data_IF_154042990852
#
_entry.id   IF_154042990852
#
_cell.length_a   1.000
_cell.length_b   1.000
_cell.length_c   1.000
_cell.angle_alpha   90.00
_cell.angle_beta   90.00
_cell.angle_gamma   90.00
#
_symmetry.space_group_name_H-M   'P 1'
#
loop_
_entity.id
_entity.type
_entity.pdbx_description
1 polymer ?
#
# COMPACT_ATOMS: atom_id res chain seq x y z
N UNK A 1 3.04 53.25 13.79
CA UNK A 1 3.76 52.93 12.61
C UNK A 1 3.19 51.78 12.14
N UNK A 2 2.71 51.79 10.79
CA UNK A 2 2.04 50.83 10.26
C UNK A 2 2.99 50.10 10.05
N UNK A 3 2.87 48.42 9.90
CA UNK A 3 3.29 47.11 9.34
C UNK A 3 3.24 47.56 8.17
N UNK A 4 4.60 47.47 7.30
CA UNK A 4 4.45 47.11 5.86
C UNK A 4 4.29 45.61 5.98
N UNK A 5 2.94 44.84 5.55
CA UNK A 5 2.87 43.31 4.97
C UNK A 5 3.57 43.45 3.34
N UNK A 6 4.91 42.62 3.32
CA UNK A 6 5.28 42.40 1.99
C UNK A 6 4.70 41.64 1.82
N UNK A 7 3.64 41.62 0.57
CA UNK A 7 3.27 40.94 -0.05
C UNK A 7 3.80 40.25 -0.72
N UNK A 8 4.33 38.89 -0.95
CA UNK A 8 5.13 38.36 -2.13
C UNK A 8 4.54 38.18 -3.23
N UNK A 9 4.03 39.26 -3.90
CA UNK A 9 2.88 38.84 -5.09
C UNK A 9 4.37 38.11 -6.30
N UNK A 10 3.51 37.22 -6.61
CA UNK A 10 4.00 35.77 -7.98
C UNK A 10 4.96 37.29 -8.77
N UNK A 11 6.14 36.67 -9.25
CA UNK A 11 7.27 37.53 -9.70
C UNK A 11 6.92 37.53 -11.56
N UNK A 12 6.41 36.22 -11.39
CA UNK A 12 6.08 35.97 -13.24
C UNK A 12 4.57 36.19 -13.30
N UNK A 13 4.14 36.79 -14.66
CA UNK A 13 3.43 37.06 -15.43
C UNK A 13 2.42 35.75 -15.56
N UNK A 14 1.15 36.07 -15.75
CA UNK A 14 0.50 34.91 -15.74
C UNK A 14 1.13 33.69 -17.20
N UNK A 15 0.61 34.24 -18.41
CA UNK A 15 1.45 33.78 -19.43
C UNK A 15 2.80 33.18 -19.01
N UNK A 16 3.73 33.40 -18.25
CA UNK A 16 4.79 32.89 -17.63
C UNK A 16 4.94 31.65 -17.25
N UNK A 17 3.57 31.77 -16.00
CA UNK A 17 3.39 30.74 -15.07
C UNK A 17 2.86 29.49 -16.06
N UNK A 18 2.11 29.90 -17.27
CA UNK A 18 1.39 28.77 -17.76
C UNK A 18 2.55 28.23 -19.18
N UNK A 19 3.37 28.90 -19.41
CA UNK A 19 4.63 28.10 -20.34
C UNK A 19 5.78 27.55 -19.09
N UNK A 20 5.72 28.17 -17.77
CA UNK A 20 6.41 26.93 -17.03
C UNK A 20 5.94 26.08 -16.56
N UNK A 21 4.79 25.92 -16.34
CA UNK A 21 3.72 25.15 -16.42
C UNK A 21 3.82 23.79 -17.23
N UNK A 22 3.40 24.19 -18.28
CA UNK A 22 3.69 23.39 -19.44
C UNK A 22 5.23 22.60 -19.97
N UNK A 23 6.01 23.26 -19.43
CA UNK A 23 7.67 22.89 -19.34
C UNK A 23 7.62 21.90 -18.73
N UNK A 24 7.03 21.85 -17.40
CA UNK A 24 7.75 21.29 -16.51
C UNK A 24 6.92 19.97 -16.59
N UNK A 25 5.45 19.90 -17.30
CA UNK A 25 4.60 18.75 -16.94
C UNK A 25 5.16 18.10 -18.84
N UNK A 26 5.83 18.82 -19.59
CA UNK A 26 6.56 18.05 -20.48
C UNK A 26 7.36 17.32 -19.83
N UNK A 27 8.60 17.94 -19.51
CA UNK A 27 9.91 17.41 -19.07
C UNK A 27 9.51 15.87 -17.95
N UNK A 28 8.81 15.84 -16.64
CA UNK A 28 8.31 15.26 -15.94
C UNK A 28 7.43 14.00 -16.93
N UNK A 29 6.70 13.96 -17.73
CA UNK A 29 6.17 12.88 -18.61
C UNK A 29 7.39 12.79 -19.18
N UNK A 30 8.33 13.00 -19.89
CA UNK A 30 9.41 12.61 -20.48
C UNK A 30 10.45 11.76 -19.67
N UNK A 31 10.88 12.27 -18.33
CA UNK A 31 11.85 11.62 -17.37
C UNK A 31 10.94 10.82 -16.76
N UNK A 32 9.22 10.71 -16.48
CA UNK A 32 8.97 9.80 -15.26
C UNK A 32 8.30 8.94 -16.04
N UNK A 33 7.27 9.45 -17.29
CA UNK A 33 6.53 8.35 -17.79
C UNK A 33 7.58 7.38 -18.97
N UNK A 34 8.63 7.93 -19.44
CA UNK A 34 9.38 7.19 -20.34
C UNK A 34 10.34 6.51 -20.13
N UNK A 35 11.24 7.45 -19.93
CA UNK A 35 12.64 7.61 -19.22
C UNK A 35 12.93 6.26 -18.13
N UNK A 36 12.82 6.74 -16.87
CA UNK A 36 12.57 5.81 -16.02
C UNK A 36 12.32 4.53 -15.75
N UNK A 37 11.39 4.30 -16.21
CA UNK A 37 10.63 2.94 -16.80
C UNK A 37 11.34 2.33 -17.25
N UNK A 38 11.93 2.58 -19.09
CA UNK A 38 12.58 1.79 -19.54
C UNK A 38 14.08 1.59 -18.83
N UNK A 39 14.45 2.30 -17.80
CA UNK A 39 15.47 1.98 -17.32
C UNK A 39 15.35 0.89 -16.23
N UNK A 40 14.75 1.08 -15.62
CA UNK A 40 14.34 0.47 -14.45
C UNK A 40 14.18 -1.12 -14.93
N UNK A 41 13.07 -1.07 -16.56
CA UNK A 41 13.31 -2.13 -17.06
C UNK A 41 14.49 -2.99 -17.46
N UNK A 42 15.28 -2.55 -17.97
CA UNK A 42 16.73 -2.76 -17.88
C UNK A 42 17.51 -2.97 -17.00
N UNK A 43 17.09 -2.10 -16.14
CA UNK A 43 18.06 -2.90 -14.52
C UNK A 43 17.51 -4.49 -14.19
N UNK A 44 16.25 -4.41 -14.16
CA UNK A 44 15.63 -5.74 -13.67
C UNK A 44 16.11 -7.01 -14.97
N UNK A 45 16.29 -6.27 -15.89
CA UNK A 45 16.19 -7.53 -16.82
C UNK A 45 17.88 -8.04 -17.11
N UNK A 46 18.69 -7.03 -16.71
CA UNK A 46 20.08 -7.57 -16.55
C UNK A 46 20.88 -7.53 -15.51
N UNK A 47 19.62 -8.21 -14.50
CA UNK A 47 20.14 -8.02 -12.89
C UNK A 47 21.17 -7.15 -12.46
N UNK A 48 21.26 -6.07 -12.79
CA UNK A 48 22.25 -5.11 -12.32
C UNK A 48 22.98 -4.97 -10.80
N UNK A 49 21.72 -5.69 -10.43
CA UNK A 49 21.81 -5.12 -8.58
C UNK A 49 23.09 -7.00 -8.41
N UNK A 50 23.35 -8.11 -9.23
CA UNK A 50 23.71 -9.06 -8.92
C UNK A 50 25.26 -8.85 -9.49
N UNK A 51 25.36 -7.60 -10.36
CA UNK A 51 27.03 -7.36 -10.58
C UNK A 51 27.44 -6.36 -10.57
N UNK A 52 27.15 -5.59 -9.62
CA UNK A 52 27.56 -4.31 -8.30
C UNK A 52 28.81 -5.00 -7.77
N UNK A 53 29.36 -4.04 -6.92
CA UNK A 53 30.78 -4.42 -7.09
C UNK A 53 30.52 -4.80 -5.87
N UNK A 54 29.39 -5.14 -4.70
CA UNK A 54 28.89 -5.88 -4.00
C UNK A 54 27.30 -6.73 -4.39
N UNK A 55 27.27 -7.61 -5.08
CA UNK A 55 25.93 -8.40 -4.80
C UNK A 55 25.19 -8.15 -3.86
N UNK A 56 23.78 -7.73 -4.53
CA UNK A 56 22.73 -8.13 -3.75
C UNK A 56 22.14 -9.03 -3.96
N UNK A 57 21.14 -9.45 -2.48
CA UNK A 57 20.73 -10.92 -2.94
C UNK A 57 19.43 -10.75 -3.91
N UNK A 58 18.44 -9.38 -3.35
CA UNK A 58 17.65 -9.35 -4.49
C UNK A 58 16.94 -7.69 -4.83
N UNK A 59 16.59 -7.44 -5.57
CA UNK A 59 16.11 -6.33 -6.14
C UNK A 59 15.31 -4.97 -4.79
N UNK A 60 14.70 -5.69 -4.13
CA UNK A 60 14.58 -5.00 -3.26
C UNK A 60 15.57 -4.60 -2.06
N UNK A 61 16.57 -4.88 -1.90
CA UNK A 61 17.98 -4.93 -1.19
C UNK A 61 18.57 -3.94 -2.48
N UNK A 62 18.76 -3.88 -3.27
CA UNK A 62 19.20 -2.78 -4.37
C UNK A 62 18.50 -1.63 -4.20
N UNK A 63 17.37 -1.94 -4.12
CA UNK A 63 16.53 -0.71 -4.52
C UNK A 63 16.60 0.01 -2.94
N UNK A 64 17.01 0.04 -1.72
CA UNK A 64 16.45 0.32 -0.75
C UNK A 64 18.04 0.79 -0.26
N UNK A 65 19.41 0.47 -0.47
CA UNK A 65 20.65 0.84 -0.09
C UNK A 65 20.61 1.99 -1.00
N UNK A 66 21.35 2.79 0.46
CA UNK A 66 21.65 4.38 0.62
C UNK A 66 23.17 4.38 0.36
N UNK A 67 23.92 3.73 -0.47
CA UNK A 67 25.05 3.40 -0.80
C UNK A 67 24.86 4.03 -2.31
N UNK A 68 26.44 4.18 -2.71
CA UNK A 68 26.09 4.71 -3.97
C UNK A 68 25.97 3.60 -5.24
N UNK A 69 26.29 2.75 -4.50
CA UNK A 69 26.12 1.46 -5.00
C UNK A 69 24.74 0.83 -5.89
N UNK A 70 23.91 1.19 -4.68
CA UNK A 70 22.14 1.17 -4.93
C UNK A 70 21.40 2.30 -5.54
N UNK A 71 20.38 2.05 -5.41
CA UNK A 71 19.25 3.12 -5.77
C UNK A 71 19.26 4.28 -4.89
N UNK A 72 19.17 4.13 -3.65
CA UNK A 72 18.78 4.95 -2.74
C UNK A 72 17.64 5.23 -2.24
N UNK A 73 16.52 4.71 -2.45
CA UNK A 73 14.78 5.03 -2.30
C UNK A 73 14.88 4.71 -0.48
N UNK A 74 14.89 6.24 -0.07
CA UNK A 74 14.87 6.33 1.26
C UNK A 74 13.51 6.77 1.88
N UNK A 75 12.53 7.22 1.29
CA UNK A 75 11.17 7.68 1.85
C UNK A 75 10.66 7.15 1.03
N UNK A 76 8.96 7.49 1.31
CA UNK A 76 7.70 7.07 0.82
C UNK A 76 7.57 7.72 -0.88
N UNK A 77 8.13 8.90 -0.92
CA UNK A 77 7.79 9.32 -2.20
C UNK A 77 9.13 8.90 -3.43
N UNK A 78 9.82 8.61 -3.02
CA UNK A 78 10.93 7.77 -3.84
C UNK A 78 10.31 6.25 -4.04
N UNK A 79 9.47 6.23 -2.69
CA UNK A 79 9.10 4.69 -3.17
C UNK A 79 8.18 4.12 -4.31
N UNK A 80 7.21 5.51 -4.19
CA UNK A 80 5.84 6.22 -4.86
C UNK A 80 6.63 6.16 -6.40
N UNK A 81 7.77 6.79 -6.53
CA UNK A 81 8.14 6.93 -8.20
C UNK A 81 8.46 5.53 -8.24
N UNK A 82 9.47 4.40 -7.99
CA UNK A 82 10.13 3.72 -8.32
C UNK A 82 8.64 2.31 -8.31
N UNK A 83 7.52 2.49 -7.21
CA UNK A 83 6.18 1.74 -7.71
C UNK A 83 5.60 1.81 -8.71
N UNK A 84 5.49 3.64 -9.58
CA UNK A 84 4.98 4.06 -10.80
C UNK A 84 5.72 3.80 -11.52
N UNK A 85 7.29 3.85 -11.45
CA UNK A 85 7.96 3.38 -12.74
C UNK A 85 8.31 2.32 -13.41
N UNK A 86 7.80 1.15 -12.27
CA UNK A 86 7.80 -0.02 -12.48
C UNK A 86 6.66 -0.77 -13.11
N UNK A 87 6.59 -0.96 -14.17
CA UNK A 87 4.86 -2.08 -14.98
C UNK A 87 4.84 -3.40 -13.90
N UNK A 88 4.35 -2.92 -12.81
CA UNK A 88 3.64 -3.99 -11.72
C UNK A 88 2.61 -4.81 -11.92
N UNK A 89 1.76 -4.29 -13.08
CA UNK A 89 0.74 -4.85 -13.62
C UNK A 89 1.00 -5.81 -14.71
N UNK A 90 1.93 -5.93 -15.18
CA UNK A 90 2.25 -6.72 -16.73
C UNK A 90 3.53 -7.39 -16.18
N UNK A 91 4.27 -7.06 -15.85
CA UNK A 91 5.95 -7.04 -15.56
C UNK A 91 6.37 -6.72 -14.34
N UNK A 92 7.29 -6.98 -13.88
CA UNK A 92 7.71 -6.96 -12.76
C UNK A 92 7.18 -7.51 -11.15
N UNK A 93 6.17 -7.74 -10.87
CA UNK A 93 5.70 -8.25 -9.70
C UNK A 93 6.56 -8.41 -8.77
N UNK A 94 7.12 -9.87 -8.95
CA UNK A 94 8.21 -10.67 -8.24
C UNK A 94 9.10 -9.72 -7.61
N UNK A 95 9.84 -8.60 -8.22
CA UNK A 95 11.08 -7.42 -7.94
C UNK A 95 9.96 -6.95 -7.24
N UNK A 96 9.02 -6.20 -7.22
CA UNK A 96 8.19 -5.56 -6.26
C UNK A 96 7.67 -6.18 -5.40
N UNK A 97 7.43 -7.33 -5.09
CA UNK A 97 7.20 -8.20 -4.06
C UNK A 97 8.86 -8.37 -3.30
N UNK A 98 9.73 -8.24 -3.61
CA UNK A 98 10.93 -8.50 -2.76
C UNK A 98 11.24 -6.93 -2.58
N UNK A 99 10.93 -5.59 -2.98
CA UNK A 99 10.91 -4.28 -2.47
C UNK A 99 10.03 -4.26 -1.11
N UNK A 100 8.38 -4.33 -1.55
CA UNK A 100 7.52 -5.10 -0.42
C UNK A 100 8.15 -5.21 0.85
N UNK A 101 8.87 -6.25 0.82
CA UNK A 101 9.14 -7.54 1.60
C UNK A 101 10.40 -6.91 2.54
N UNK A 102 11.77 -5.72 1.91
CA UNK A 102 12.28 -5.16 2.25
C UNK A 102 11.55 -3.55 3.18
N UNK A 103 10.58 -2.97 2.47
CA UNK A 103 10.25 -2.28 3.18
C UNK A 103 9.11 -2.53 4.05
N UNK A 104 8.73 -3.76 4.71
CA UNK A 104 7.80 -3.85 5.40
C UNK A 104 8.86 -3.79 6.65
N UNK A 105 9.81 -4.51 6.52
CA UNK A 105 11.66 -4.34 7.79
C UNK A 105 11.47 -2.92 7.92
N UNK A 106 12.15 -2.66 6.93
CA UNK A 106 12.55 -1.01 6.94
C UNK A 106 11.52 -0.10 8.04
N UNK A 107 10.31 -0.35 7.77
CA UNK A 107 9.49 0.65 8.43
C UNK A 107 8.99 -0.10 10.22
N UNK A 108 8.84 -1.38 9.82
CA UNK A 108 9.14 -1.92 11.72
C UNK A 108 10.22 -1.54 12.45
N UNK A 109 11.88 -1.59 12.00
CA UNK A 109 12.85 -1.11 12.39
C UNK A 109 12.68 0.28 12.56
N UNK A 110 12.27 1.42 12.07
CA UNK A 110 11.54 2.59 11.90
C UNK A 110 11.10 3.01 13.20
N UNK A 111 10.25 2.44 13.20
CA UNK A 111 8.80 2.33 14.53
C UNK A 111 9.57 2.08 15.56
N UNK A 112 10.40 0.70 15.56
CA UNK A 112 11.27 0.39 16.97
C UNK A 112 11.70 1.23 17.35
N UNK A 113 12.91 1.37 16.67
CA UNK A 113 13.88 2.74 16.97
C UNK A 113 13.27 4.28 17.82
N UNK A 114 12.21 4.65 16.64
CA UNK A 114 11.68 5.98 17.30
C UNK A 114 10.71 6.20 18.03
N UNK A 115 10.07 4.29 18.23
CA UNK A 115 9.21 4.29 20.12
C UNK A 115 7.68 4.32 19.52
N UNK A 116 7.44 4.50 18.13
CA UNK A 116 6.01 4.38 17.06
C UNK A 116 5.39 3.51 17.31
N UNK A 117 4.14 3.06 17.88
CA UNK A 117 3.42 2.70 17.51
C UNK A 117 3.23 1.74 15.98
N UNK A 118 3.63 0.35 15.60
CA UNK A 118 3.04 -0.49 14.30
C UNK A 118 1.83 0.32 13.56
N UNK A 119 1.09 0.76 14.55
CA UNK A 119 -0.37 1.28 14.01
C UNK A 119 -0.49 2.45 13.44
N UNK A 120 0.28 3.39 14.16
CA UNK A 120 0.21 4.57 13.33
C UNK A 120 1.26 4.74 12.46
N UNK A 121 2.16 3.94 12.17
CA UNK A 121 2.70 3.63 10.35
C UNK A 121 1.38 4.19 9.47
N UNK A 122 1.89 4.81 8.23
CA UNK A 122 1.61 4.43 7.05
C UNK A 122 1.01 3.44 6.44
N UNK A 123 -0.27 3.11 5.94
CA UNK A 123 -0.84 2.06 5.14
C UNK A 123 -1.28 2.04 3.57
N UNK A 124 -1.31 3.44 3.24
CA UNK A 124 -1.16 3.67 1.89
C UNK A 124 -0.39 4.46 1.34
N UNK A 125 1.02 3.84 0.66
CA UNK A 125 1.32 4.79 -0.45
C UNK A 125 1.06 5.93 -0.97
N UNK A 126 0.12 5.96 -1.33
CA UNK A 126 -1.05 6.86 -1.82
C UNK A 126 -1.28 8.34 -1.05
N UNK A 127 -1.43 7.56 -0.02
CA UNK A 127 -1.76 8.45 1.25
C UNK A 127 -0.39 9.32 1.28
N UNK A 128 -0.19 11.29 0.97
CA UNK A 128 0.91 11.49 1.83
C UNK A 128 0.89 11.85 2.99
N UNK A 129 1.50 11.94 3.83
CA UNK A 129 1.75 11.91 5.18
C UNK A 129 1.73 13.50 5.74
N UNK A 130 0.18 13.95 5.05
CA UNK A 130 0.13 15.59 5.47
C UNK A 130 0.36 16.20 7.19
N UNK A 131 0.30 14.89 7.83
CA UNK A 131 0.44 15.48 9.43
C UNK A 131 1.79 16.07 9.91
N UNK A 132 3.03 15.74 9.24
CA UNK A 132 4.18 16.43 9.47
C UNK A 132 4.73 16.99 8.42
N UNK A 133 4.89 18.47 7.93
CA UNK A 133 5.90 19.09 7.29
C UNK A 133 7.65 18.38 6.85
N UNK A 134 7.74 18.09 8.02
CA UNK A 134 9.28 17.80 8.11
C UNK A 134 9.42 16.36 7.59
N UNK A 135 8.22 15.48 7.63
CA UNK A 135 8.30 14.12 6.83
C UNK A 135 9.12 13.87 5.35
N UNK A 136 8.56 15.17 4.64
CA UNK A 136 9.34 15.82 3.29
C UNK A 136 11.13 15.51 3.29
N UNK A 137 11.95 15.92 4.51
CA UNK A 137 12.82 15.82 5.05
C UNK A 137 13.52 14.76 5.42
N UNK A 138 12.86 13.64 5.92
CA UNK A 138 13.41 12.61 6.51
C UNK A 138 13.30 11.32 5.46
N UNK A 139 14.31 11.41 5.57
CA UNK A 139 15.23 10.16 4.53
C UNK A 139 14.45 8.58 5.23
N UNK A 140 13.40 8.45 5.76
CA UNK A 140 12.99 7.50 6.70
C UNK A 140 11.75 6.86 5.50
N UNK A 141 11.69 5.54 5.87
CA UNK A 141 10.01 4.87 5.20
C UNK A 141 9.37 4.30 6.09
N UNK A 142 8.19 4.96 5.80
CA UNK A 142 6.68 4.85 7.32
C UNK A 142 6.05 3.67 6.71
N UNK A 143 5.85 3.63 5.19
CA UNK A 143 4.96 2.81 4.76
C UNK A 143 4.78 1.53 4.97
N UNK A 144 3.69 0.77 5.52
CA UNK A 144 3.92 -0.59 5.89
C UNK A 144 3.13 -1.14 5.30
N UNK A 145 2.84 -2.20 4.11
CA UNK A 145 2.68 -2.78 3.31
C UNK A 145 1.08 -4.03 3.98
N UNK A 146 2.06 -4.38 4.82
CA UNK A 146 1.56 -5.94 5.51
C UNK A 146 0.64 -5.67 6.25
N UNK A 147 -0.06 -4.67 6.66
CA UNK A 147 -1.23 -3.75 7.18
C UNK A 147 -2.12 -3.40 6.17
N UNK A 148 -1.73 -2.71 5.11
CA UNK A 148 -2.77 -2.54 3.80
C UNK A 148 -3.61 -3.73 3.41
N UNK A 149 -4.83 -3.06 3.21
CA UNK A 149 -5.84 -4.44 2.17
C UNK A 149 -5.55 -3.73 0.85
N UNK A 150 -4.32 -2.47 0.55
CA UNK A 150 -3.98 -3.04 -1.05
C UNK A 150 -3.56 -4.26 -1.31
N UNK A 151 -3.51 -3.93 -3.06
CA UNK A 151 -2.55 -4.76 -3.71
C UNK A 151 -1.30 -5.43 -3.23
N UNK A 152 -0.79 -4.65 -2.88
CA UNK A 152 0.63 -4.54 -2.28
C UNK A 152 1.01 -5.26 -0.82
N UNK A 153 -0.03 -5.12 0.24
CA UNK A 153 -0.59 -5.80 1.05
C UNK A 153 -0.92 -7.55 1.50
N UNK A 154 -1.70 -7.41 -0.12
CA UNK A 154 -2.28 -8.63 -0.25
C UNK A 154 -1.37 -9.74 -0.97
N UNK A 155 -0.38 -9.28 -1.40
CA UNK A 155 0.82 -9.74 -2.29
C UNK A 155 1.87 -10.36 -1.07
N UNK A 156 2.09 -9.54 -0.29
CA UNK A 156 3.00 -9.81 0.82
C UNK A 156 2.52 -10.77 1.91
N UNK A 157 0.96 -11.26 2.05
CA UNK A 157 -0.03 -11.83 2.46
C UNK A 157 -0.38 -13.18 2.32
N UNK A 158 0.19 -13.35 0.80
CA UNK A 158 -0.01 -14.29 -0.49
C UNK A 158 1.54 -14.88 -0.56
N UNK A 159 2.78 -14.36 -0.47
CA UNK A 159 3.74 -14.62 0.08
C UNK A 159 3.73 -15.79 0.79
N UNK A 160 3.47 -15.10 2.01
CA UNK A 160 3.46 -16.22 2.99
C UNK A 160 2.81 -17.05 3.56
N UNK A 161 0.99 -17.31 2.97
CA UNK A 161 0.11 -17.82 3.40
C UNK A 161 -0.27 -18.91 2.15
N UNK A 162 0.73 -19.13 0.67
CA UNK A 162 0.61 -19.85 -0.06
C UNK A 162 1.39 -18.97 -0.84
N UNK A 163 2.97 -19.85 -1.11
CA UNK A 163 3.51 -19.57 -1.74
C UNK A 163 3.14 -19.92 -3.20
N UNK A 164 2.56 -21.29 -3.64
CA UNK A 164 2.04 -21.91 -4.92
C UNK A 164 1.12 -20.88 -5.86
N UNK A 165 0.10 -19.84 -4.85
CA UNK A 165 -0.91 -18.87 -5.67
C UNK A 165 0.16 -17.97 -5.82
N UNK A 166 1.14 -17.29 -5.21
CA UNK A 166 1.87 -16.53 -5.06
C UNK A 166 2.91 -16.42 -6.70
N UNK A 167 3.12 -17.47 -6.77
CA UNK A 167 4.19 -17.96 -7.76
C UNK A 167 3.31 -17.96 -9.12
N UNK A 168 1.99 -18.33 -9.00
CA UNK A 168 1.04 -17.85 -10.49
C UNK A 168 0.71 -16.72 -10.25
N UNK A 169 0.60 -15.96 -9.49
CA UNK A 169 0.46 -14.22 -9.57
C UNK A 169 1.43 -13.69 -10.08
N UNK A 170 2.89 -14.10 -9.91
CA UNK A 170 4.10 -12.82 -10.26
C UNK A 170 4.16 -13.74 -11.59
N UNK A 171 3.73 -15.13 -11.99
CA UNK A 171 4.21 -15.73 -13.25
C UNK A 171 2.70 -14.57 -14.51
N UNK A 172 1.99 -14.00 -13.69
CA UNK A 172 0.46 -13.60 -14.35
C UNK A 172 -0.09 -14.36 -14.50
N UNK A 173 -0.12 -15.71 -14.41
CA UNK A 173 -1.30 -16.89 -14.59
C UNK A 173 -2.97 -16.64 -13.87
N UNK A 174 -2.49 -16.38 -12.32
CA UNK A 174 -4.21 -15.92 -12.24
C UNK A 174 -3.87 -13.93 -11.70
N UNK A 175 -4.61 -13.78 -11.28
CA UNK A 175 -4.59 -11.73 -10.77
C UNK A 175 -5.01 -12.57 -9.24
N UNK A 176 -4.10 -11.91 -8.25
CA UNK A 176 -4.30 -11.43 -7.08
C UNK A 176 -5.26 -11.61 -6.87
N UNK A 177 -6.60 -11.14 -7.14
CA UNK A 177 -8.14 -11.27 -6.45
C UNK A 177 -8.69 -12.57 -6.76
N UNK A 178 -8.05 -13.36 -7.52
CA UNK A 178 -8.76 -14.70 -7.72
C UNK A 178 -7.50 -15.55 -6.95
N UNK A 179 -6.42 -15.35 -6.70
CA UNK A 179 -5.51 -16.12 -5.70
C UNK A 179 -5.65 -16.17 -4.34
N UNK A 180 -6.48 -14.99 -3.85
CA UNK A 180 -7.28 -15.31 -2.81
C UNK A 180 -8.87 -16.26 -3.05
N UNK A 181 -8.76 -17.40 -2.89
CA UNK A 181 -10.16 -18.32 -3.53
C UNK A 181 -10.52 -17.62 -1.54
N UNK A 182 -12.20 -16.82 -2.15
CA UNK A 182 -13.03 -16.50 -1.05
C UNK A 182 -13.67 -17.82 -0.35
N UNK A 183 -12.91 -18.42 0.64
CA UNK A 183 -13.63 -19.06 1.67
C UNK A 183 -14.69 -18.59 1.53
N UNK A 184 -15.41 -19.69 1.10
CA UNK A 184 -16.75 -19.98 0.89
C UNK A 184 -17.67 -19.39 2.04
N UNK A 185 -18.38 -18.19 2.47
CA UNK A 185 -19.25 -17.72 3.65
C UNK A 185 -19.68 -18.85 4.45
N UNK A 186 -18.93 -19.42 5.13
CA UNK A 186 -19.72 -20.30 6.27
C UNK A 186 -21.04 -20.17 6.48
N UNK A 187 -21.88 -21.03 5.31
CA UNK A 187 -23.34 -21.10 5.53
C UNK A 187 -23.83 -20.78 6.33
N UNK A 188 -23.95 -19.94 7.56
CA UNK A 188 -24.36 -20.15 8.99
C UNK A 188 -26.10 -20.72 8.61
N UNK A 189 -25.55 -21.94 9.66
CA UNK A 189 -26.96 -22.63 10.02
C UNK A 189 -27.84 -21.73 10.51
N UNK A 190 -29.26 -22.35 9.90
CA UNK A 190 -30.67 -21.33 10.12
C UNK A 190 -30.48 -20.86 12.26
N UNK A 191 -30.05 -21.64 12.80
CA UNK A 191 -30.03 -21.28 14.02
C UNK A 191 -29.06 -20.44 14.36
N UNK A 192 -27.97 -20.38 14.21
CA UNK A 192 -26.69 -19.35 14.35
C UNK A 192 -27.04 -17.88 13.68
N UNK A 193 -27.70 -17.92 12.65
CA UNK A 193 -28.08 -16.48 12.20
C UNK A 193 -29.33 -16.22 13.23
N UNK A 194 -30.12 -17.06 13.62
CA UNK A 194 -31.53 -16.65 14.34
C UNK A 194 -30.61 -16.00 15.79
N UNK A 195 -29.50 -16.84 16.16
CA UNK A 195 -29.28 -16.56 17.19
C UNK A 195 -28.04 -14.46 17.52
N UNK A 196 -27.30 -14.97 16.57
CA UNK A 196 -26.79 -13.59 16.23
C UNK A 196 -27.76 -12.24 16.35
N UNK A 197 -28.64 -12.38 15.35
CA UNK A 197 -29.80 -11.45 15.20
C UNK A 197 -30.55 -10.94 16.74
N UNK A 198 -31.12 -12.28 17.54
CA UNK A 198 -31.63 -11.83 18.87
C UNK A 198 -30.34 -11.65 20.05
N UNK A 199 -29.10 -11.34 19.76
CA UNK A 199 -28.18 -11.09 20.29
C UNK A 199 -28.17 -9.38 20.31
N UNK A 200 -28.16 -8.79 18.95
CA UNK A 200 -28.34 -7.48 18.46
C UNK A 200 -29.05 -6.69 18.79
N UNK A 201 -31.03 -7.78 18.98
CA UNK A 201 -32.01 -7.17 19.63
C UNK A 201 -31.66 -6.23 20.99
N UNK A 202 -32.27 -5.07 21.12
CA UNK A 202 -32.34 -4.62 22.71
C UNK A 202 -33.69 -4.88 23.79
N UNK A 203 -33.24 -5.08 24.45
CA UNK A 203 -33.92 -5.89 25.49
C UNK A 203 -35.48 -5.89 25.52
N UNK A 204 -36.05 -5.08 24.95
CA UNK A 204 -37.50 -4.87 25.07
C UNK A 204 -37.63 -6.03 23.77
N UNK A 205 -36.86 -5.61 22.85
CA UNK A 205 -37.29 -6.37 21.00
C UNK A 205 -37.22 -8.03 21.52
N UNK A 206 -35.91 -8.39 22.27
CA UNK A 206 -35.82 -9.96 22.87
C UNK A 206 -37.28 -10.39 23.73
N UNK A 207 -37.43 -9.60 24.22
CA UNK A 207 -38.84 -9.57 25.38
C UNK A 207 -40.14 -10.22 24.58
N UNK A 208 -40.23 -9.60 23.94
CA UNK A 208 -41.29 -9.02 22.74
C UNK A 208 -41.04 -10.59 21.99
N UNK A 209 -40.43 -10.70 21.66
CA UNK A 209 -39.50 -11.94 20.69
C UNK A 209 -40.05 -13.10 21.27
N UNK A 210 -39.97 -13.53 22.47
CA UNK A 210 -39.48 -14.68 23.20
C UNK A 210 -41.34 -14.65 23.64
N UNK A 211 -42.39 -13.53 24.10
CA UNK A 211 -43.47 -13.74 24.13
C UNK A 211 -44.46 -14.38 23.06
N UNK A 212 -43.91 -13.60 22.21
CA UNK A 212 -44.48 -13.97 20.68
C UNK A 212 -43.84 -15.80 20.06
N UNK A 213 -42.70 -16.46 20.77
CA UNK A 213 -42.53 -17.60 20.06
C UNK A 213 -43.20 -18.66 21.73
N UNK A 214 -43.82 -18.11 22.86
CA UNK A 214 -44.47 -18.93 23.76
C UNK A 214 -45.79 -18.89 23.06
N UNK A 215 -46.36 -17.96 22.74
CA UNK A 215 -47.73 -17.51 21.98
C UNK A 215 -47.76 -18.86 21.59
N UNK A 216 -47.04 -18.45 20.16
CA UNK A 216 -46.92 -19.50 18.77
C UNK A 216 -46.41 -20.96 19.31
N UNK A 217 -45.96 -21.52 20.05
CA UNK A 217 -45.93 -22.56 21.10
C UNK A 217 -47.29 -23.28 21.14
N UNK A 218 -48.34 -22.09 22.22
CA UNK A 218 -49.14 -22.80 22.52
C UNK A 218 -50.06 -22.58 21.72
N UNK A 219 -50.09 -22.40 20.32
CA UNK A 219 -50.73 -22.28 19.20
C UNK A 219 -50.56 -23.50 18.20
N UNK A 220 -49.30 -24.10 18.57
CA UNK A 220 -49.24 -25.05 17.73
C UNK A 220 -49.45 -26.41 18.68
N UNK A 221 -50.10 -26.56 20.13
CA UNK A 221 -50.76 -27.98 20.38
C UNK A 221 -52.56 -27.75 19.82
N UNK A 222 -53.13 -27.35 19.69
CA UNK A 222 -54.36 -27.55 18.90
C UNK A 222 -53.74 -28.12 17.35
#
# INVERSE_FOLDING_TARGET
MRSEEISKQSIFSDEELHAQANQYIYEFKQLILQNLPSVISQIIEREVWKKRNNPYKNFGEYALDKSSDGLGITNNEMLWLLRSAMDINTQHIAHWGDVLSMVDNCARVYAKENKISIKDLNNDLREQDNTDPNLYQENNITYLPSRSRSVDGQLLKLKKKDPLAYENVIQGKINIKDAWVKVPRKQQQPIEAVKNKFFNLSKSERKSFLEWLEQEKDNLVD
#
